data_IF_805969781807
#
_entry.id   IF_805969781807
#
_cell.length_a   1.000
_cell.length_b   1.000
_cell.length_c   1.000
_cell.angle_alpha   90.00
_cell.angle_beta   90.00
_cell.angle_gamma   90.00
#
_symmetry.space_group_name_H-M   'P 1'
#
loop_
_entity.id
_entity.type
_entity.pdbx_description
1 polymer ?
#
# COMPACT_ATOMS: atom_id res chain seq x y z
N UNK A 1 -15.82 6.92 -24.98
CA UNK A 1 -15.12 6.20 -24.94
C UNK A 1 -14.53 7.17 -23.06
N UNK A 2 -15.16 6.73 -22.11
CA UNK A 2 -14.66 7.15 -20.68
C UNK A 2 -13.82 5.74 -20.35
N UNK A 3 -12.58 6.44 -20.15
CA UNK A 3 -11.53 5.54 -19.29
C UNK A 3 -11.74 5.58 -18.12
N UNK A 4 -12.64 5.03 -17.51
CA UNK A 4 -12.32 3.96 -16.45
C UNK A 4 -11.23 4.73 -15.08
N UNK A 5 -11.31 5.97 -14.91
CA UNK A 5 -10.06 6.10 -13.77
C UNK A 5 -10.07 5.55 -12.91
N UNK A 6 -9.32 3.98 -12.90
CA UNK A 6 -9.62 2.51 -12.14
C UNK A 6 -9.18 3.33 -11.04
N UNK A 7 -9.95 3.72 -9.40
CA UNK A 7 -8.96 3.27 -8.06
C UNK A 7 -8.21 1.82 -8.47
N UNK A 8 -6.48 2.36 -8.42
CA UNK A 8 -6.06 1.43 -7.93
C UNK A 8 -6.28 0.95 -6.00
N UNK A 9 -5.78 -0.33 -6.09
CA UNK A 9 -5.43 -1.02 -4.62
C UNK A 9 -4.65 -1.92 -4.95
N UNK A 10 -3.27 -1.16 -3.90
CA UNK A 10 -2.25 -2.50 -3.64
C UNK A 10 -1.63 -2.55 -2.72
N UNK A 11 -1.87 -3.89 -2.36
CA UNK A 11 -1.94 -4.83 -1.57
C UNK A 11 -0.02 -5.44 -1.11
N UNK A 12 0.11 -5.76 -0.11
CA UNK A 12 1.72 -6.45 -0.22
C UNK A 12 2.01 -6.68 1.46
N UNK A 13 3.15 -7.41 1.37
CA UNK A 13 3.69 -7.67 3.07
C UNK A 13 5.02 -7.37 2.68
N UNK A 14 5.50 -6.16 4.06
CA UNK A 14 6.73 -6.37 4.34
C UNK A 14 7.32 -7.14 5.38
N UNK A 15 9.03 -7.35 5.73
CA UNK A 15 9.36 -8.02 6.67
C UNK A 15 9.91 -6.28 7.34
N UNK A 16 10.40 -5.43 6.99
CA UNK A 16 10.62 -4.09 7.50
C UNK A 16 9.73 -2.93 7.58
N UNK A 17 8.57 -3.07 8.52
CA UNK A 17 7.94 -1.87 8.54
C UNK A 17 8.31 -0.32 8.70
N UNK A 18 9.65 -0.14 8.90
CA UNK A 18 10.68 1.21 8.42
C UNK A 18 10.38 1.38 6.76
N UNK A 19 10.71 0.37 6.23
CA UNK A 19 10.84 0.55 4.86
C UNK A 19 9.08 1.30 4.15
N UNK A 20 8.34 0.87 4.90
CA UNK A 20 7.41 1.46 4.14
C UNK A 20 6.98 2.84 4.03
N UNK A 21 7.32 3.29 5.15
CA UNK A 21 7.06 4.90 4.51
C UNK A 21 8.00 5.26 3.14
N UNK A 22 9.06 4.90 2.96
CA UNK A 22 9.94 5.72 1.63
C UNK A 22 9.50 4.36 0.55
N UNK A 23 9.18 3.33 0.67
CA UNK A 23 8.01 2.30 -0.29
C UNK A 23 7.02 3.56 -1.29
N UNK A 24 5.83 3.81 -0.17
CA UNK A 24 5.19 4.32 -0.42
C UNK A 24 5.30 6.00 -1.04
N UNK A 25 6.40 6.67 -0.65
CA UNK A 25 6.69 8.21 -1.09
C UNK A 25 7.18 7.66 -2.81
N UNK A 26 7.91 6.49 -3.05
CA UNK A 26 8.18 6.27 -4.02
C UNK A 26 7.38 6.02 -5.20
N UNK A 27 6.38 5.18 -4.80
CA UNK A 27 5.20 4.75 -4.99
C UNK A 27 4.65 6.14 -5.89
N UNK A 28 4.32 7.21 -4.83
CA UNK A 28 3.68 8.15 -5.27
C UNK A 28 4.23 9.64 -6.28
N UNK A 29 5.77 8.66 -6.31
CA UNK A 29 6.74 9.75 -7.17
C UNK A 29 6.56 8.84 -8.90
N UNK A 30 6.33 7.39 -8.85
CA UNK A 30 6.21 6.73 -10.04
C UNK A 30 5.37 7.23 -10.93
N UNK A 31 5.53 7.41 -12.44
CA UNK A 31 4.60 8.07 -13.42
C UNK A 31 3.49 6.88 -13.58
N UNK A 32 3.39 5.76 -13.18
CA UNK A 32 1.99 5.14 -12.70
C UNK A 32 1.01 5.66 -12.03
N UNK A 33 1.98 6.80 -11.07
CA UNK A 33 0.68 7.32 -9.69
C UNK A 33 0.59 8.56 -9.90
N UNK A 34 1.23 9.41 -11.33
CA UNK A 34 0.93 10.85 -11.93
C UNK A 34 -0.39 11.16 -12.41
N UNK A 35 -1.46 11.63 -11.48
CA UNK A 35 -2.62 11.93 -11.38
C UNK A 35 -3.81 10.92 -10.27
N UNK A 36 -3.07 9.51 -9.36
CA UNK A 36 -3.69 9.38 -8.59
C UNK A 36 -2.88 10.03 -7.57
N UNK A 37 -3.96 10.13 -6.37
CA UNK A 37 -3.71 10.51 -4.99
C UNK A 37 -3.60 9.17 -4.07
N UNK A 38 -3.00 8.75 -3.25
CA UNK A 38 -3.21 7.78 -2.01
C UNK A 38 -4.10 8.51 -1.09
N UNK A 39 -5.52 7.92 -1.36
CA UNK A 39 -6.10 8.33 0.02
C UNK A 39 -6.75 7.63 0.90
N UNK A 40 -5.72 6.33 0.97
CA UNK A 40 -5.83 5.51 2.60
C UNK A 40 -5.05 4.55 2.46
N UNK A 41 -4.37 4.26 3.53
CA UNK A 41 -3.11 3.35 3.92
C UNK A 41 -3.62 2.40 5.16
N UNK A 42 -3.65 1.29 5.10
CA UNK A 42 -4.26 0.54 5.73
C UNK A 42 -2.61 -1.16 6.26
N UNK A 43 -2.18 -0.94 8.08
CA UNK A 43 -1.27 -1.60 7.81
C UNK A 43 -1.71 -2.18 8.86
N UNK A 44 -1.65 -4.22 8.61
CA UNK A 44 -1.98 -4.80 9.25
C UNK A 44 -0.48 -6.12 10.08
N UNK A 45 -0.35 -5.64 11.21
CA UNK A 45 0.90 -6.57 12.07
C UNK A 45 0.43 -8.08 12.08
N UNK A 46 1.23 -8.95 11.63
CA UNK A 46 0.58 -10.15 11.47
C UNK A 46 1.14 -10.55 12.97
N UNK A 47 0.68 -10.82 14.40
CA UNK A 47 0.86 -11.08 15.31
C UNK A 47 1.45 -12.53 15.34
N UNK A 48 2.45 -12.93 15.15
CA UNK A 48 2.97 -14.42 15.15
C UNK A 48 2.16 -14.62 16.96
N UNK A 49 1.49 -16.07 16.62
CA UNK A 49 1.30 -16.40 18.52
C UNK A 49 2.17 -17.17 18.86
N UNK A 50 2.70 -16.94 20.07
CA UNK A 50 3.64 -17.03 20.85
C UNK A 50 2.92 -18.96 20.96
N UNK A 51 3.78 -19.92 20.07
CA UNK A 51 3.22 -21.32 20.53
C UNK A 51 3.71 -22.08 19.42
N UNK A 52 4.30 -21.95 18.19
CA UNK A 52 4.45 -22.93 17.38
C UNK A 52 5.85 -22.13 16.93
N UNK A 53 6.65 -23.26 17.38
CA UNK A 53 8.34 -23.25 17.11
C UNK A 53 8.17 -23.56 15.57
N UNK A 54 8.69 -22.40 15.05
CA UNK A 54 8.77 -22.33 13.54
C UNK A 54 9.72 -21.58 13.23
N UNK A 55 10.90 -21.71 12.94
CA UNK A 55 12.10 -20.84 13.10
C UNK A 55 12.66 -19.66 12.32
N UNK A 56 11.23 -19.72 11.62
CA UNK A 56 10.78 -18.22 10.23
C UNK A 56 9.52 -17.21 10.72
N UNK A 57 8.58 -17.31 11.69
CA UNK A 57 7.78 -16.98 11.90
C UNK A 57 8.36 -14.88 11.80
N UNK A 58 8.86 -14.77 10.55
CA UNK A 58 9.30 -13.64 10.13
C UNK A 58 7.76 -12.41 10.81
N UNK A 59 8.56 -11.41 11.06
CA UNK A 59 7.44 -10.28 11.70
C UNK A 59 7.19 -9.94 10.37
N UNK A 60 5.71 -9.94 10.05
CA UNK A 60 5.80 -9.38 8.06
C UNK A 60 4.73 -7.93 8.62
N UNK A 61 4.70 -7.29 8.01
CA UNK A 61 3.16 -6.31 7.97
C UNK A 61 3.11 -6.39 6.86
N UNK A 62 1.60 -6.78 6.96
CA UNK A 62 0.89 -6.61 5.61
C UNK A 62 0.36 -5.16 5.06
N UNK A 63 0.24 -4.57 4.26
CA UNK A 63 0.00 -3.34 4.50
C UNK A 63 -0.90 -3.45 2.87
N UNK A 64 -1.90 -2.04 2.65
CA UNK A 64 -2.82 -2.02 1.85
C UNK A 64 -3.05 -0.70 1.39
N UNK A 65 -2.74 -0.03 0.65
CA UNK A 65 -2.56 1.44 -0.45
C UNK A 65 -4.34 1.72 -1.12
N UNK A 66 -5.12 2.23 -0.69
CA UNK A 66 -5.78 2.62 -1.38
C UNK A 66 -5.39 3.73 -2.26
N UNK A 67 -5.37 3.92 -3.92
CA UNK A 67 -5.44 5.28 -4.64
C UNK A 67 -6.68 5.79 -5.15
N UNK A 68 -6.82 6.85 -5.30
CA UNK A 68 -8.23 7.34 -6.14
C UNK A 68 -7.40 8.31 -7.07
N UNK A 69 -8.17 8.37 -8.35
CA UNK A 69 -7.32 9.18 -9.59
C UNK A 69 -8.39 10.58 -8.95
N UNK A 70 -6.96 11.14 -8.96
CA UNK A 70 -7.14 12.67 -8.84
C UNK A 70 -7.90 13.60 -9.90
N UNK A 71 -9.43 12.91 -10.13
CA UNK A 71 -10.59 13.11 -10.90
C UNK A 71 -10.80 14.86 -10.80
N UNK A 72 -10.27 15.30 -11.54
CA UNK A 72 -10.47 17.17 -12.18
C UNK A 72 -11.38 17.64 -11.32
N UNK A 73 -11.08 18.78 -10.41
CA UNK A 73 -11.66 19.67 -10.02
C UNK A 73 -12.94 20.28 -11.05
N UNK A 74 -14.01 19.88 -10.97
CA UNK A 74 -15.15 20.32 -11.62
C UNK A 74 -14.74 22.18 -12.03
N UNK A 75 -14.38 22.09 -13.17
CA UNK A 75 -14.44 23.85 -13.66
C UNK A 75 -16.39 24.56 -14.61
#
# INVERSE_FOLDING_TARGET
MTGDAAQISLSGGVLEPELLPVYIKRLANEQAMQGKSFSALQMQQTKTEPGKESKTAARYVEFTIYSTPDAEVKK
#
